data_IF_062735052089
#
_entry.id   IF_062735052089
#
_cell.length_a   1.000
_cell.length_b   1.000
_cell.length_c   1.000
_cell.angle_alpha   90.00
_cell.angle_beta   90.00
_cell.angle_gamma   90.00
#
_symmetry.space_group_name_H-M   'P 1'
#
loop_
_entity.id
_entity.type
_entity.pdbx_description
1 polymer ?
#
# COMPACT_ATOMS: atom_id res chain seq x y z
N UNK A 1 24.61 23.07 59.32
CA UNK A 1 24.54 22.04 60.22
C UNK A 1 23.09 22.23 60.99
N UNK A 2 22.21 21.70 61.48
CA UNK A 2 22.52 19.82 61.49
C UNK A 2 21.14 19.24 60.77
N UNK A 3 20.95 18.24 60.44
CA UNK A 3 21.34 16.94 60.52
C UNK A 3 19.52 16.75 61.28
N UNK A 4 18.95 15.22 61.14
CA UNK A 4 18.66 13.88 61.91
C UNK A 4 17.62 13.63 60.53
N UNK A 5 17.91 12.24 60.05
CA UNK A 5 17.63 11.12 60.64
C UNK A 5 15.82 10.92 60.92
N UNK A 6 15.51 9.87 59.57
CA UNK A 6 15.60 8.50 59.51
C UNK A 6 14.46 7.81 60.06
N UNK A 7 13.90 6.68 59.47
CA UNK A 7 12.69 5.75 59.67
C UNK A 7 12.19 5.04 58.99
N UNK A 8 12.88 3.90 59.05
CA UNK A 8 12.61 2.78 58.09
C UNK A 8 11.23 2.01 59.39
N UNK A 9 9.73 1.55 58.39
CA UNK A 9 9.16 1.06 59.23
C UNK A 9 8.58 -0.38 58.07
N UNK A 10 9.10 -1.74 58.72
CA UNK A 10 9.12 -2.95 58.02
C UNK A 10 7.35 -3.40 58.48
N UNK A 11 7.31 -4.34 57.50
CA UNK A 11 6.24 -5.04 56.80
C UNK A 11 5.86 -5.98 58.16
N UNK A 12 4.43 -6.38 58.07
CA UNK A 12 4.53 -7.75 58.00
C UNK A 12 4.10 -8.71 57.26
N UNK A 13 4.47 -10.43 56.71
CA UNK A 13 3.42 -11.20 56.04
C UNK A 13 2.32 -11.71 56.61
N UNK A 14 1.58 -11.96 56.23
CA UNK A 14 0.49 -13.27 56.13
C UNK A 14 0.39 -14.12 54.93
N UNK A 15 0.35 -15.71 55.27
CA UNK A 15 -0.08 -16.42 54.50
C UNK A 15 -1.65 -16.59 54.03
N UNK A 16 -1.97 -16.74 53.35
CA UNK A 16 -3.00 -17.44 52.91
C UNK A 16 -3.56 -17.91 51.89
N UNK A 17 -4.02 -19.51 51.58
CA UNK A 17 -4.20 -20.08 50.19
C UNK A 17 -5.69 -19.75 49.85
N UNK A 18 -5.57 -18.95 47.96
CA UNK A 18 -6.42 -19.29 47.22
C UNK A 18 -6.34 -19.41 45.72
N UNK A 19 -6.20 -20.91 45.94
CA UNK A 19 -6.02 -21.08 44.47
C UNK A 19 -6.90 -20.34 43.47
N UNK A 20 -6.75 -19.64 42.23
CA UNK A 20 -7.01 -19.02 40.98
C UNK A 20 -6.91 -19.69 39.86
N UNK A 21 -7.70 -20.63 38.80
CA UNK A 21 -6.79 -21.12 37.78
C UNK A 21 -6.99 -20.01 36.88
N UNK A 22 -5.34 -19.66 36.12
CA UNK A 22 -5.66 -18.98 35.35
C UNK A 22 -5.54 -19.50 34.22
N UNK A 23 -6.27 -18.95 33.16
CA UNK A 23 -5.85 -19.80 31.84
C UNK A 23 -4.88 -18.94 30.84
N UNK A 24 -3.97 -19.80 30.77
CA UNK A 24 -3.24 -19.02 29.65
C UNK A 24 -3.53 -18.79 28.62
N UNK A 25 -3.88 -17.97 28.07
CA UNK A 25 -4.41 -17.15 26.59
C UNK A 25 -2.63 -17.78 26.05
N UNK A 26 -2.56 -18.46 25.02
CA UNK A 26 -1.52 -18.34 24.08
C UNK A 26 -1.38 -16.91 23.39
N UNK A 27 -0.07 -15.57 23.24
CA UNK A 27 -0.07 -15.08 22.83
C UNK A 27 0.62 -15.70 21.41
N UNK A 28 0.20 -15.30 20.11
CA UNK A 28 0.76 -15.77 18.83
C UNK A 28 2.20 -15.31 18.36
N UNK A 29 2.98 -16.18 18.62
CA UNK A 29 4.66 -15.82 18.74
C UNK A 29 4.94 -15.08 17.29
N UNK A 30 5.34 -13.62 17.26
CA UNK A 30 6.06 -12.94 16.33
C UNK A 30 7.15 -13.78 15.87
N UNK A 31 6.86 -13.89 14.43
CA UNK A 31 7.89 -14.76 13.53
C UNK A 31 9.28 -13.86 13.87
N UNK A 32 10.51 -14.67 14.28
CA UNK A 32 11.36 -14.37 15.07
C UNK A 32 12.26 -13.58 13.42
N UNK A 33 13.17 -12.33 13.98
CA UNK A 33 13.69 -11.86 12.78
C UNK A 33 14.90 -12.91 12.43
N UNK A 34 15.20 -14.01 12.08
CA UNK A 34 16.05 -15.11 12.17
C UNK A 34 15.05 -15.95 10.46
N UNK A 35 13.79 -15.61 10.43
CA UNK A 35 13.07 -16.06 9.80
C UNK A 35 12.82 -15.54 8.35
N UNK A 36 12.78 -14.21 8.79
CA UNK A 36 12.86 -12.99 7.98
C UNK A 36 14.03 -12.86 7.04
N UNK A 37 15.23 -13.38 7.77
CA UNK A 37 16.97 -13.01 7.20
C UNK A 37 17.07 -14.54 6.40
N UNK A 38 16.67 -15.41 6.98
CA UNK A 38 17.16 -16.92 6.20
C UNK A 38 16.18 -16.80 4.67
N UNK A 39 14.56 -16.16 4.59
CA UNK A 39 14.20 -15.73 3.39
C UNK A 39 14.76 -15.05 2.37
N UNK A 40 15.65 -13.74 3.12
CA UNK A 40 16.45 -12.93 2.40
C UNK A 40 17.40 -13.46 1.78
N UNK A 41 18.02 -14.19 2.85
CA UNK A 41 19.37 -15.15 2.01
C UNK A 41 18.99 -16.07 1.15
N UNK A 42 18.08 -16.93 1.13
CA UNK A 42 17.58 -17.76 0.17
C UNK A 42 17.36 -16.66 -1.27
N UNK A 43 16.51 -15.49 -1.23
CA UNK A 43 16.25 -14.59 -2.52
C UNK A 43 17.13 -14.08 -2.80
N UNK A 44 18.32 -13.78 -2.39
CA UNK A 44 19.87 -13.49 -2.85
C UNK A 44 20.53 -14.65 -3.39
N UNK A 45 20.38 -15.55 -2.64
CA UNK A 45 21.29 -16.97 -3.22
C UNK A 45 20.65 -17.48 -4.38
N UNK A 46 19.41 -16.94 -4.70
CA UNK A 46 18.59 -18.09 -5.60
C UNK A 46 19.05 -16.59 -6.64
N UNK A 47 19.30 -15.40 -6.60
CA UNK A 47 19.15 -14.45 -7.37
C UNK A 47 20.75 -14.22 -8.17
N UNK A 48 22.02 -14.73 -7.37
CA UNK A 48 23.30 -14.86 -7.36
C UNK A 48 23.25 -16.11 -8.37
N UNK A 49 22.54 -17.24 -8.43
CA UNK A 49 22.66 -18.78 -8.93
C UNK A 49 21.91 -18.69 -10.40
N UNK A 50 20.83 -17.65 -10.45
CA UNK A 50 20.49 -17.18 -11.65
C UNK A 50 20.94 -16.30 -12.78
N UNK A 51 22.36 -16.06 -12.77
CA UNK A 51 23.01 -14.86 -13.38
C UNK A 51 23.51 -16.15 -14.61
N UNK A 52 23.67 -16.32 -15.48
CA UNK A 52 24.84 -16.70 -16.33
C UNK A 52 25.81 -16.47 -16.94
N UNK A 53 26.96 -16.93 -16.06
CA UNK A 53 28.61 -16.69 -16.61
C UNK A 53 28.56 -17.15 -18.20
N UNK A 54 29.10 -15.72 -18.79
CA UNK A 54 30.28 -16.15 -19.97
C UNK A 54 31.59 -16.75 -19.74
N UNK A 55 31.28 -17.92 -20.51
CA UNK A 55 32.71 -18.86 -20.83
C UNK A 55 32.45 -19.25 -22.00
N UNK A 56 33.35 -18.74 -23.12
CA UNK A 56 33.59 -18.86 -24.26
C UNK A 56 33.75 -20.55 -23.95
N UNK A 57 33.96 -21.44 -24.88
CA UNK A 57 34.59 -22.05 -26.14
C UNK A 57 33.94 -22.70 -27.06
N UNK A 58 34.40 -22.95 -28.01
CA UNK A 58 34.46 -23.31 -29.29
C UNK A 58 34.15 -24.70 -29.58
N UNK A 59 33.46 -25.46 -30.69
CA UNK A 59 33.31 -26.06 -31.82
C UNK A 59 33.28 -27.80 -31.61
N UNK A 60 32.12 -28.12 -31.68
CA UNK A 60 32.01 -29.25 -32.84
C UNK A 60 30.94 -29.61 -33.25
N UNK A 61 30.20 -29.56 -34.86
CA UNK A 61 29.29 -30.17 -34.94
C UNK A 61 29.14 -32.28 -34.64
N UNK A 62 27.85 -32.39 -34.65
CA UNK A 62 27.32 -33.25 -35.75
C UNK A 62 26.48 -34.14 -35.38
N UNK A 63 25.66 -33.82 -36.29
CA UNK A 63 23.76 -35.00 -36.31
C UNK A 63 23.92 -35.84 -37.19
N UNK A 64 23.52 -37.01 -37.24
CA UNK A 64 22.06 -37.14 -37.42
C UNK A 64 21.00 -38.53 -36.35
N UNK A 65 19.87 -38.40 -36.76
CA UNK A 65 18.98 -39.20 -36.67
C UNK A 65 18.45 -40.43 -35.89
N UNK A 66 16.55 -40.13 -35.39
CA UNK A 66 15.61 -40.51 -35.49
C UNK A 66 15.75 -42.33 -35.79
N UNK A 67 15.17 -43.05 -34.49
CA UNK A 67 14.51 -44.29 -35.13
C UNK A 67 13.63 -44.19 -33.82
N UNK A 68 12.23 -44.84 -34.74
CA UNK A 68 11.29 -45.64 -33.89
C UNK A 68 10.87 -46.81 -33.63
N UNK A 69 10.15 -47.13 -32.90
CA UNK A 69 10.06 -47.99 -32.52
C UNK A 69 9.92 -48.87 -30.71
N UNK A 70 9.39 -49.16 -30.38
CA UNK A 70 7.92 -50.11 -30.42
C UNK A 70 7.82 -51.40 -29.10
N UNK A 71 6.53 -51.16 -28.87
CA UNK A 71 5.82 -52.64 -28.43
C UNK A 71 6.28 -53.23 -26.46
N UNK A 72 5.45 -53.24 -26.59
CA UNK A 72 4.63 -54.75 -25.65
C UNK A 72 5.12 -54.93 -24.50
N UNK A 73 4.08 -55.30 -23.20
CA UNK A 73 3.28 -56.10 -22.67
C UNK A 73 4.02 -56.83 -21.83
N UNK A 74 3.88 -56.65 -20.14
CA UNK A 74 3.46 -57.87 -19.66
C UNK A 74 3.27 -57.86 -18.67
N UNK A 75 1.71 -58.37 -17.86
CA UNK A 75 0.88 -59.00 -16.62
C UNK A 75 2.14 -59.31 -15.83
N UNK A 76 1.91 -59.05 -14.26
CA UNK A 76 0.89 -59.98 -13.82
C UNK A 76 0.76 -59.60 -12.43
N UNK A 77 -0.54 -59.73 -11.63
CA UNK A 77 -1.26 -60.26 -10.69
C UNK A 77 -1.08 -59.88 -9.28
N UNK A 78 -1.77 -59.56 -8.42
CA UNK A 78 -2.00 -60.01 -7.77
C UNK A 78 -3.78 -59.16 -7.08
N UNK A 79 -4.77 -59.23 -6.77
CA UNK A 79 -5.85 -58.97 -6.28
C UNK A 79 -6.09 -58.80 -4.74
N UNK A 80 -6.09 -57.77 -4.12
CA UNK A 80 -7.72 -57.51 -3.11
C UNK A 80 -8.11 -56.29 -3.43
N UNK A 81 -9.60 -56.51 -3.52
CA UNK A 81 -10.90 -55.42 -3.55
C UNK A 81 -10.86 -55.55 -2.04
N UNK A 82 -10.46 -53.89 -1.15
CA UNK A 82 -11.13 -53.67 -0.19
C UNK A 82 -12.35 -52.85 -0.36
N UNK A 83 -13.53 -53.13 -0.27
CA UNK A 83 -14.82 -52.03 0.16
C UNK A 83 -14.84 -51.66 1.58
N UNK A 84 -14.42 -50.79 1.18
CA UNK A 84 -14.74 -49.57 2.33
C UNK A 84 -15.77 -48.74 1.95
N UNK A 85 -17.33 -48.57 2.63
CA UNK A 85 -18.11 -48.37 2.06
C UNK A 85 -18.60 -47.15 3.09
N UNK A 86 -18.54 -46.20 2.38
CA UNK A 86 -18.50 -44.08 3.14
C UNK A 86 -20.10 -44.68 3.81
N UNK A 87 -20.13 -43.78 4.78
CA UNK A 87 -21.52 -43.68 5.44
C UNK A 87 -21.91 -42.08 4.77
N UNK A 88 -23.07 -43.10 4.51
CA UNK A 88 -24.13 -42.17 3.60
C UNK A 88 -24.72 -40.77 4.43
N UNK A 89 -24.51 -39.40 4.13
CA UNK A 89 -24.84 -38.32 4.85
C UNK A 89 -26.45 -38.02 5.17
N UNK A 90 -26.54 -37.67 6.45
CA UNK A 90 -27.96 -37.78 6.37
C UNK A 90 -29.27 -37.22 5.56
N UNK A 91 -30.12 -38.11 5.63
CA UNK A 91 -31.38 -37.17 4.79
C UNK A 91 -31.79 -36.26 5.38
N UNK A 92 -31.89 -34.71 4.98
CA UNK A 92 -33.02 -33.38 5.47
C UNK A 92 -34.07 -34.27 5.18
N UNK A 93 -35.34 -33.55 6.51
CA UNK A 93 -36.30 -34.41 6.22
C UNK A 93 -36.93 -32.86 4.87
N UNK A 94 -38.01 -33.43 4.89
CA UNK A 94 -38.71 -33.00 3.65
C UNK A 94 -39.39 -31.43 3.75
N UNK A 95 -39.41 -31.10 5.05
CA UNK A 95 -39.62 -29.92 5.70
C UNK A 95 -38.21 -28.89 5.40
N UNK A 96 -36.76 -29.32 5.57
CA UNK A 96 -35.83 -28.63 5.69
C UNK A 96 -35.25 -28.22 4.20
N UNK A 97 -36.34 -29.11 3.26
CA UNK A 97 -35.76 -28.74 2.00
C UNK A 97 -36.57 -27.98 1.47
N UNK A 98 -37.94 -27.46 1.95
CA UNK A 98 -39.23 -26.41 1.40
C UNK A 98 -38.44 -24.50 2.37
N UNK A 99 -38.16 -25.17 3.15
CA UNK A 99 -36.94 -23.50 3.68
C UNK A 99 -36.16 -23.21 3.09
N UNK A 100 -35.22 -24.18 2.21
CA UNK A 100 -33.97 -23.60 1.52
C UNK A 100 -34.39 -22.82 0.16
N UNK A 101 -36.10 -23.60 -0.28
CA UNK A 101 -36.37 -23.10 -1.82
C UNK A 101 -36.80 -21.77 -1.67
N UNK A 102 -37.17 -21.00 -0.87
CA UNK A 102 -38.08 -19.82 -1.00
C UNK A 102 -37.08 -18.45 -0.35
N UNK A 103 -35.85 -18.91 -0.73
CA UNK A 103 -35.18 -17.41 -0.50
C UNK A 103 -35.52 -16.35 -2.29
N UNK A 104 -35.73 -15.54 -2.55
CA UNK A 104 -35.50 -14.87 -3.75
C UNK A 104 -34.50 -14.37 -3.75
N UNK A 105 -33.44 -14.85 -5.07
CA UNK A 105 -32.46 -14.44 -5.48
C UNK A 105 -32.42 -13.26 -5.98
N UNK A 106 -32.11 -12.65 -5.14
CA UNK A 106 -32.53 -10.86 -5.73
C UNK A 106 -31.45 -10.69 -6.81
N UNK A 107 -32.28 -10.33 -8.62
CA UNK A 107 -31.84 -10.15 -9.65
C UNK A 107 -30.84 -8.87 -9.64
N UNK A 108 -30.74 -8.23 -8.75
CA UNK A 108 -29.85 -7.17 -8.92
C UNK A 108 -28.26 -7.30 -8.73
N UNK A 109 -27.88 -7.78 -7.86
CA UNK A 109 -26.40 -8.71 -7.34
C UNK A 109 -25.73 -8.59 -8.67
N UNK A 110 -26.60 -9.64 -9.41
CA UNK A 110 -25.65 -10.50 -10.76
C UNK A 110 -25.23 -9.40 -11.76
N UNK A 111 -26.36 -8.31 -11.74
CA UNK A 111 -25.99 -7.34 -12.58
C UNK A 111 -24.94 -6.11 -12.00
N UNK A 112 -24.93 -6.08 -11.32
CA UNK A 112 -23.82 -4.70 -10.74
C UNK A 112 -22.49 -5.41 -11.18
N UNK A 113 -22.45 -6.81 -10.40
CA UNK A 113 -20.78 -6.98 -10.57
C UNK A 113 -20.22 -7.54 -12.10
N UNK A 114 -21.26 -8.16 -13.24
CA UNK A 114 -21.21 -7.78 -14.51
C UNK A 114 -20.78 -6.39 -15.23
N UNK A 115 -21.44 -5.61 -14.91
CA UNK A 115 -20.81 -4.36 -15.39
C UNK A 115 -19.72 -3.22 -14.90
N UNK A 116 -18.99 -3.86 -13.70
CA UNK A 116 -18.10 -3.39 -13.52
C UNK A 116 -16.56 -4.11 -13.94
N UNK A 117 -16.90 -5.08 -14.14
CA UNK A 117 -15.64 -5.91 -14.71
C UNK A 117 -15.21 -5.54 -16.32
N UNK A 118 -16.22 -4.60 -17.02
CA UNK A 118 -15.92 -4.52 -18.15
C UNK A 118 -15.67 -2.54 -18.60
N UNK A 119 -15.44 -1.77 -17.68
CA UNK A 119 -15.13 -0.65 -18.00
C UNK A 119 -13.44 -0.36 -17.32
N UNK A 120 -12.94 -0.84 -16.82
CA UNK A 120 -11.22 -0.47 -16.51
C UNK A 120 -10.68 -0.12 -17.56
N UNK A 121 -10.44 -1.04 -18.60
CA UNK A 121 -9.04 -0.62 -20.17
C UNK A 121 -9.37 0.77 -20.57
N UNK A 122 -11.17 1.17 -20.50
CA UNK A 122 -11.18 2.62 -21.02
C UNK A 122 -11.46 3.27 -19.88
N UNK A 123 -11.58 3.23 -19.06
CA UNK A 123 -11.70 4.44 -18.35
C UNK A 123 -10.70 4.99 -18.02
N UNK A 124 -8.79 4.77 -18.15
CA UNK A 124 -7.71 5.44 -18.04
C UNK A 124 -7.50 6.00 -19.15
N UNK A 125 -7.88 6.14 -20.43
CA UNK A 125 -7.79 7.29 -21.48
C UNK A 125 -8.57 8.64 -21.44
N UNK A 126 -9.95 8.00 -20.75
CA UNK A 126 -10.97 9.14 -20.63
C UNK A 126 -10.68 10.21 -19.47
N UNK A 127 -9.88 9.46 -18.84
CA UNK A 127 -9.01 10.75 -17.80
C UNK A 127 -8.24 11.73 -18.12
N UNK A 128 -7.11 10.97 -18.50
CA UNK A 128 -6.31 11.66 -18.99
C UNK A 128 -6.31 12.86 -19.69
N UNK A 129 -7.67 12.54 -20.73
CA UNK A 129 -7.98 13.79 -21.92
C UNK A 129 -9.07 14.71 -20.47
N UNK A 130 -9.35 14.46 -19.62
CA UNK A 130 -10.30 15.13 -18.50
C UNK A 130 -9.92 16.21 -17.68
N UNK A 131 -8.18 15.88 -17.49
CA UNK A 131 -7.46 16.38 -16.51
C UNK A 131 -7.28 17.84 -17.06
N UNK A 132 -6.86 18.61 -16.87
CA UNK A 132 -5.86 20.10 -17.10
C UNK A 132 -4.79 19.42 -16.07
N UNK A 133 -3.27 19.74 -17.30
CA UNK A 133 -2.31 19.10 -16.40
C UNK A 133 -1.72 20.64 -16.50
N UNK A 134 -0.59 20.92 -15.78
CA UNK A 134 0.24 22.19 -15.64
C UNK A 134 1.25 21.77 -14.80
N UNK A 135 2.53 22.49 -15.07
CA UNK A 135 3.98 22.28 -14.58
C UNK A 135 3.68 23.54 -13.57
N UNK A 136 4.15 23.06 -12.14
CA UNK A 136 4.67 24.42 -11.43
C UNK A 136 5.95 24.50 -11.09
N UNK A 137 6.31 25.28 -11.54
CA UNK A 137 8.20 25.91 -11.01
C UNK A 137 8.37 25.54 -9.82
N UNK A 138 9.09 25.17 -9.32
CA UNK A 138 9.50 25.40 -7.56
C UNK A 138 11.06 25.48 -7.65
N UNK A 139 11.70 25.40 -6.42
CA UNK A 139 13.04 25.36 -5.80
C UNK A 139 13.96 23.91 -6.82
N UNK A 140 13.56 23.56 -7.21
CA UNK A 140 14.11 21.98 -7.24
C UNK A 140 13.78 21.32 -8.58
N UNK A 141 12.98 22.14 -9.66
CA UNK A 141 12.44 21.81 -10.69
C UNK A 141 11.14 22.16 -10.57
N UNK A 142 10.60 21.92 -11.87
CA UNK A 142 8.79 21.98 -12.14
C UNK A 142 8.55 20.88 -11.49
N UNK A 143 7.55 20.67 -11.19
CA UNK A 143 6.43 19.40 -10.64
C UNK A 143 5.21 19.56 -11.53
N UNK A 144 4.89 18.59 -12.02
CA UNK A 144 4.07 17.99 -12.59
C UNK A 144 2.40 17.91 -11.96
N UNK A 145 1.68 18.67 -12.13
CA UNK A 145 -0.02 18.99 -11.28
C UNK A 145 -1.08 18.32 -12.25
N UNK A 146 -2.17 17.16 -12.34
CA UNK A 146 -3.30 17.12 -13.29
C UNK A 146 -4.30 17.68 -12.09
N UNK A 147 -5.41 18.46 -13.24
CA UNK A 147 -6.49 18.86 -12.26
C UNK A 147 -7.87 18.40 -12.45
N UNK A 148 -8.44 17.55 -11.70
CA UNK A 148 -9.71 17.35 -12.09
C UNK A 148 -11.00 17.67 -11.50
N UNK A 149 -11.87 18.74 -11.92
CA UNK A 149 -13.13 19.07 -11.34
C UNK A 149 -12.80 20.74 -11.42
N UNK A 150 -13.88 21.45 -10.56
CA UNK A 150 -13.71 22.70 -10.25
C UNK A 150 -13.37 23.75 -9.19
N UNK A 151 -12.54 24.18 -9.52
CA UNK A 151 -11.01 24.75 -8.85
C UNK A 151 -12.08 25.79 -8.08
N UNK A 152 -12.99 26.44 -7.87
CA UNK A 152 -13.84 27.04 -7.09
C UNK A 152 -14.14 25.99 -5.51
N UNK A 153 -14.10 24.61 -5.94
CA UNK A 153 -14.68 23.52 -4.74
C UNK A 153 -12.92 23.69 -3.62
N UNK A 154 -13.73 22.71 -2.62
CA UNK A 154 -12.15 22.04 -1.73
C UNK A 154 -11.72 21.63 -2.66
N UNK A 155 -10.35 21.71 -2.31
CA UNK A 155 -9.17 21.22 -2.81
C UNK A 155 -8.64 19.75 -1.99
N UNK A 156 -8.52 18.54 -2.77
CA UNK A 156 -8.04 17.75 -2.62
C UNK A 156 -6.87 17.54 -3.36
N UNK A 157 -5.45 17.14 -2.80
CA UNK A 157 -4.39 17.49 -2.96
C UNK A 157 -4.03 15.70 -2.79
N UNK A 158 -3.55 14.85 -4.49
CA UNK A 158 -3.06 13.16 -4.02
C UNK A 158 -1.29 13.58 -4.43
N UNK A 159 -0.92 12.41 -3.74
CA UNK A 159 0.51 11.96 -4.05
C UNK A 159 0.75 10.33 -4.48
N UNK A 160 1.01 10.11 -5.61
CA UNK A 160 1.04 8.75 -5.81
C UNK A 160 2.38 7.75 -5.25
N UNK A 161 2.45 6.53 -4.86
CA UNK A 161 3.59 5.73 -4.59
C UNK A 161 4.33 5.54 -5.50
N UNK A 162 5.84 4.81 -5.55
CA UNK A 162 6.70 4.01 -5.98
C UNK A 162 6.15 3.42 -7.36
N UNK A 163 6.97 3.89 -8.69
CA UNK A 163 6.61 3.68 -10.00
C UNK A 163 5.58 3.74 -10.29
N UNK A 164 4.69 4.37 -9.86
CA UNK A 164 3.10 4.65 -10.24
C UNK A 164 3.61 6.61 -10.59
N UNK A 165 2.32 7.03 -11.22
CA UNK A 165 1.89 8.11 -11.06
C UNK A 165 0.33 8.52 -10.83
N UNK A 166 -0.23 10.00 -11.31
CA UNK A 166 -1.59 10.21 -10.74
C UNK A 166 -2.59 9.31 -11.61
N UNK A 167 -2.10 8.72 -13.15
CA UNK A 167 -3.07 8.13 -13.71
C UNK A 167 -3.16 6.14 -13.42
N UNK A 168 -1.86 6.23 -13.33
CA UNK A 168 -2.48 4.47 -12.58
C UNK A 168 -2.51 4.44 -11.26
N UNK A 169 -2.09 5.80 -10.07
CA UNK A 169 -2.73 5.45 -8.66
C UNK A 169 -4.14 5.91 -8.80
N UNK A 170 -4.52 6.46 -9.43
CA UNK A 170 -5.64 7.44 -8.90
C UNK A 170 -7.38 7.16 -9.98
N UNK A 171 -6.76 6.92 -10.98
CA UNK A 171 -7.70 7.20 -12.38
C UNK A 171 -8.82 6.45 -12.13
N UNK A 172 -8.51 5.32 -11.33
CA UNK A 172 -9.68 4.03 -11.34
C UNK A 172 -10.30 4.13 -10.42
N UNK A 173 -9.67 4.72 -8.86
CA UNK A 173 -10.51 4.77 -7.67
C UNK A 173 -11.24 6.87 -8.01
N UNK A 174 -10.80 7.77 -8.33
CA UNK A 174 -11.68 8.47 -8.74
C UNK A 174 -12.90 8.62 -9.62
N UNK A 175 -12.68 7.88 -10.93
CA UNK A 175 -13.10 7.54 -11.52
C UNK A 175 -14.74 6.04 -11.16
N UNK A 176 -14.64 5.95 -10.04
CA UNK A 176 -15.40 4.92 -8.92
C UNK A 176 -16.79 5.95 -9.16
N UNK A 177 -17.80 5.02 -9.47
CA UNK A 177 -18.92 6.09 -9.51
C UNK A 177 -19.47 6.71 -8.26
N UNK A 178 -19.32 5.95 -7.12
CA UNK A 178 -19.42 6.59 -5.75
C UNK A 178 -18.58 7.91 -5.87
N UNK A 179 -17.05 7.71 -6.39
CA UNK A 179 -16.39 9.24 -6.04
C UNK A 179 -16.48 10.04 -7.26
N UNK A 180 -17.31 9.45 -7.87
CA UNK A 180 -17.36 10.75 -9.24
C UNK A 180 -18.75 11.73 -8.75
N UNK A 181 -19.78 11.12 -7.36
CA UNK A 181 -20.61 12.20 -6.96
C UNK A 181 -20.45 12.82 -5.83
N UNK A 182 -19.29 12.26 -5.15
CA UNK A 182 -18.44 12.99 -4.80
C UNK A 182 -17.62 13.74 -4.71
N UNK A 183 -16.57 13.88 -6.06
CA UNK A 183 -15.61 15.03 -6.46
C UNK A 183 -16.98 15.86 -7.19
N UNK A 184 -18.15 16.03 -7.41
CA UNK A 184 -18.86 17.25 -7.89
C UNK A 184 -18.98 18.10 -6.81
N UNK A 185 -18.53 18.06 -5.12
CA UNK A 185 -17.90 18.76 -4.14
C UNK A 185 -16.53 19.24 -4.02
N UNK A 186 -15.66 18.77 -4.56
CA UNK A 186 -14.60 18.82 -4.84
C UNK A 186 -13.70 18.78 -5.97
N UNK A 187 -12.39 19.89 -5.62
CA UNK A 187 -11.37 19.54 -6.87
C UNK A 187 -10.32 19.27 -6.69
N UNK A 188 -9.61 18.11 -7.19
CA UNK A 188 -8.96 17.29 -7.15
C UNK A 188 -7.45 18.08 -7.67
N UNK A 189 -6.27 17.73 -6.87
CA UNK A 189 -4.70 18.32 -7.61
C UNK A 189 -3.93 16.81 -7.64
N UNK A 190 -3.94 16.72 -9.14
CA UNK A 190 -3.01 15.22 -8.79
C UNK A 190 -1.67 15.31 -8.37
N UNK A 191 -0.50 15.15 -7.65
CA UNK A 191 0.98 15.84 -7.77
C UNK A 191 1.30 14.49 -8.34
N UNK A 192 2.23 14.77 -9.10
CA UNK A 192 3.37 13.44 -9.72
C UNK A 192 4.68 14.03 -9.03
N UNK A 193 5.52 13.25 -8.50
CA UNK A 193 6.80 13.31 -8.46
C UNK A 193 7.82 13.30 -9.44
N UNK A 194 8.68 14.29 -9.19
CA UNK A 194 9.23 14.74 -10.98
C UNK A 194 10.28 13.29 -11.33
N UNK A 195 9.76 13.35 -12.52
CA UNK A 195 10.10 12.45 -14.08
C UNK A 195 9.24 11.23 -13.38
N UNK A 196 8.41 11.19 -12.97
CA UNK A 196 7.38 9.90 -12.64
C UNK A 196 6.04 9.92 -13.70
N UNK A 197 6.29 10.87 -14.48
CA UNK A 197 4.77 11.52 -15.63
C UNK A 197 5.21 10.35 -16.89
N UNK A 198 4.01 9.69 -16.89
CA UNK A 198 4.13 9.07 -18.38
C UNK A 198 4.66 9.10 -19.43
N UNK A 199 5.40 8.52 -19.87
CA UNK A 199 6.37 9.01 -21.25
C UNK A 199 7.73 9.99 -20.52
N UNK A 200 7.85 10.06 -19.25
CA UNK A 200 8.61 11.38 -18.85
C UNK A 200 9.92 10.89 -19.45
N UNK A 201 10.83 12.00 -19.88
CA UNK A 201 12.24 11.68 -20.36
C UNK A 201 13.12 11.58 -19.32
N UNK A 202 14.65 10.87 -19.27
CA UNK A 202 15.30 10.79 -18.07
C UNK A 202 15.51 12.12 -18.13
N UNK A 203 15.66 12.31 -16.49
CA UNK A 203 16.07 13.48 -15.99
C UNK A 203 17.79 13.82 -16.32
N UNK A 204 18.04 14.91 -16.37
CA UNK A 204 19.45 15.38 -16.59
C UNK A 204 20.39 14.59 -15.07
N UNK A 205 21.45 14.04 -15.55
CA UNK A 205 22.29 13.27 -15.06
C UNK A 205 23.19 14.53 -13.88
N UNK A 206 23.05 15.33 -13.48
CA UNK A 206 23.37 16.68 -13.19
C UNK A 206 22.01 17.17 -11.57
N UNK A 207 20.98 16.78 -12.38
CA UNK A 207 19.56 16.92 -11.65
C UNK A 207 19.73 16.18 -10.21
N UNK A 208 19.86 17.36 -9.33
CA UNK A 208 19.59 16.68 -7.94
C UNK A 208 18.36 16.62 -7.59
N UNK A 209 18.26 14.83 -7.08
CA UNK A 209 16.37 14.49 -6.64
C UNK A 209 16.62 15.02 -5.81
N UNK A 210 15.09 15.24 -5.31
CA UNK A 210 14.39 16.16 -3.99
C UNK A 210 14.58 15.14 -3.14
N UNK A 211 15.32 15.15 -1.54
CA UNK A 211 14.59 14.29 -0.32
C UNK A 211 13.23 14.49 -0.43
N UNK A 212 12.54 13.02 0.68
CA UNK A 212 11.16 13.27 0.90
C UNK A 212 10.86 14.43 1.37
N UNK A 213 11.27 15.02 2.10
CA UNK A 213 11.36 16.19 2.69
C UNK A 213 11.08 17.94 1.93
N UNK A 214 12.17 17.46 1.01
CA UNK A 214 11.80 18.60 0.10
C UNK A 214 10.70 18.48 -1.56
N UNK A 215 10.44 16.83 -1.24
CA UNK A 215 9.14 16.36 -1.82
C UNK A 215 7.83 16.97 -1.24
N UNK A 216 7.76 16.94 0.24
CA UNK A 216 6.81 17.56 0.88
C UNK A 216 7.18 19.24 1.09
N UNK A 217 7.95 19.83 1.00
CA UNK A 217 7.66 21.03 0.92
C UNK A 217 7.68 21.73 -0.57
N UNK A 218 7.53 21.30 -1.86
CA UNK A 218 7.44 21.28 -2.92
C UNK A 218 5.80 21.66 -3.10
N UNK A 219 5.36 21.32 -2.23
CA UNK A 219 3.59 20.93 -2.07
C UNK A 219 3.05 22.75 -1.60
N UNK A 220 4.04 23.62 -0.81
CA UNK A 220 3.80 24.59 -0.65
C UNK A 220 3.93 25.61 -1.89
N UNK A 221 4.74 25.08 -2.84
CA UNK A 221 4.57 26.11 -4.16
C UNK A 221 3.38 25.71 -4.74
N UNK A 222 2.57 24.12 -4.79
CA UNK A 222 1.65 23.89 -5.66
C UNK A 222 0.65 24.74 -4.90
N UNK A 223 0.41 24.91 -3.91
CA UNK A 223 -0.99 25.46 -3.06
C UNK A 223 -0.74 26.92 -2.91
N UNK A 224 0.74 27.87 -3.36
CA UNK A 224 0.87 29.12 -3.80
C UNK A 224 0.68 29.22 -5.08
N UNK A 225 1.02 28.45 -5.98
CA UNK A 225 0.48 28.39 -7.36
C UNK A 225 -0.82 28.39 -8.02
N UNK A 226 -1.68 27.49 -6.95
CA UNK A 226 -3.16 27.31 -7.20
C UNK A 226 -3.81 28.41 -5.99
N UNK A 227 -3.17 29.28 -5.20
CA UNK A 227 -4.31 30.10 -4.38
C UNK A 227 -4.94 29.39 -3.23
N UNK A 228 -4.18 27.91 -3.23
CA UNK A 228 -5.00 26.98 -1.63
C UNK A 228 -4.20 27.30 -0.64
N UNK A 229 -5.66 27.86 -0.10
CA UNK A 229 -5.15 27.95 1.72
C UNK A 229 -4.91 26.92 2.35
N UNK A 230 -5.72 25.68 2.13
CA UNK A 230 -6.07 24.73 3.31
C UNK A 230 -6.28 23.45 1.72
N UNK A 231 -5.75 22.61 2.00
CA UNK A 231 -6.22 20.86 0.95
C UNK A 231 -6.44 19.67 2.21
N UNK A 232 -7.51 19.16 1.37
CA UNK A 232 -7.26 17.56 1.80
C UNK A 232 -6.02 16.66 1.59
N UNK A 233 -5.36 16.03 1.89
CA UNK A 233 -4.19 15.25 1.42
C UNK A 233 -4.81 14.09 1.32
N UNK A 234 -4.52 13.37 -0.09
CA UNK A 234 -5.13 11.88 0.19
C UNK A 234 -3.68 11.00 -0.57
N UNK A 235 -3.30 9.72 0.24
CA UNK A 235 -1.97 9.90 -0.58
C UNK A 235 -1.75 8.13 -0.60
N UNK A 236 -0.50 7.54 -1.08
CA UNK A 236 -0.56 6.07 -1.20
C UNK A 236 0.90 5.99 -1.09
N UNK A 237 1.21 5.06 0.05
CA UNK A 237 2.75 4.49 -0.03
C UNK A 237 3.51 5.57 0.35
N UNK A 238 4.63 6.33 -0.62
CA UNK A 238 5.33 6.98 -0.84
C UNK A 238 5.02 7.80 -0.59
N UNK A 239 3.96 8.63 -1.26
CA UNK A 239 3.02 9.79 -1.46
C UNK A 239 2.09 9.59 -0.01
N UNK A 240 1.98 8.88 0.73
CA UNK A 240 1.33 9.21 1.91
C UNK A 240 1.87 9.46 3.20
N UNK A 241 3.48 8.86 2.77
CA UNK A 241 4.79 9.54 3.70
C UNK A 241 4.79 11.31 3.46
N UNK A 242 5.00 11.13 1.85
CA UNK A 242 5.10 12.69 1.73
C UNK A 242 4.20 13.59 1.92
N UNK A 243 2.78 13.31 1.97
CA UNK A 243 2.09 13.87 2.99
C UNK A 243 1.66 14.21 4.31
N UNK A 244 2.08 13.15 4.99
CA UNK A 244 2.24 13.34 5.99
C UNK A 244 3.59 14.17 6.66
N UNK A 245 4.29 14.02 5.85
CA UNK A 245 5.74 15.00 6.47
C UNK A 245 4.77 16.77 6.08
N UNK A 246 4.58 16.72 5.23
CA UNK A 246 3.88 17.95 4.61
C UNK A 246 2.97 18.59 5.45
N UNK A 247 1.82 17.77 6.29
CA UNK A 247 0.94 17.96 7.37
C UNK A 247 1.96 18.14 8.60
N UNK A 248 2.83 17.85 9.08
CA UNK A 248 3.41 17.73 10.27
C UNK A 248 4.10 18.70 10.06
N UNK A 249 4.76 19.22 9.34
CA UNK A 249 5.53 20.94 8.90
C UNK A 249 4.72 22.01 8.79
N UNK A 250 3.76 21.53 8.32
CA UNK A 250 2.35 22.74 8.21
C UNK A 250 1.44 22.30 8.53
N UNK A 251 0.64 22.00 9.82
CA UNK A 251 -0.64 21.64 9.55
C UNK A 251 -1.39 22.89 10.04
N UNK A 252 -1.49 23.99 9.08
CA UNK A 252 -2.45 25.32 9.11
C UNK A 252 -2.64 25.21 7.94
N UNK A 253 -2.12 24.33 6.84
CA UNK A 253 -2.34 23.96 5.05
C UNK A 253 -2.62 22.49 4.80
N UNK A 254 -3.36 21.93 5.77
CA UNK A 254 -4.02 20.59 5.64
C UNK A 254 -5.12 20.32 6.34
N UNK A 255 -6.35 20.27 6.06
CA UNK A 255 -7.48 20.29 6.67
C UNK A 255 -7.86 18.73 7.37
N UNK A 256 -7.91 18.04 6.21
CA UNK A 256 -7.77 16.32 6.35
C UNK A 256 -6.74 15.53 5.67
N UNK A 257 -6.53 14.41 5.77
CA UNK A 257 -5.65 13.09 5.49
C UNK A 257 -6.21 12.39 5.49
N UNK A 258 -6.39 11.72 3.99
CA UNK A 258 -6.66 10.06 4.29
C UNK A 258 -4.98 9.19 3.57
N UNK A 259 -4.64 8.56 4.21
CA UNK A 259 -2.93 7.82 3.92
C UNK A 259 -3.52 6.62 3.66
N UNK A 260 -3.00 5.79 3.04
CA UNK A 260 -3.01 4.51 2.66
C UNK A 260 -1.60 3.97 2.53
N UNK A 261 -1.35 3.07 3.51
CA UNK A 261 -0.26 2.05 3.17
C UNK A 261 0.98 2.94 3.84
N UNK A 262 0.62 4.11 4.73
CA UNK A 262 1.60 5.04 5.22
C UNK A 262 2.80 4.43 5.94
N UNK A 263 3.91 4.69 5.73
CA UNK A 263 5.29 4.36 6.72
C UNK A 263 6.10 5.48 7.13
N UNK A 264 5.67 6.08 8.11
CA UNK A 264 6.09 6.79 9.67
C UNK A 264 8.02 6.93 9.86
N UNK A 265 8.12 5.39 9.76
CA UNK A 265 9.63 5.11 10.29
C UNK A 265 10.84 5.27 9.36
N UNK A 266 11.49 5.65 9.31
CA UNK A 266 13.06 5.96 8.51
C UNK A 266 13.00 3.96 8.04
N UNK A 267 13.64 4.10 6.80
CA UNK A 267 14.23 2.95 5.96
C UNK A 267 15.15 1.91 6.92
N UNK A 268 14.54 0.94 7.33
CA UNK A 268 15.18 -0.39 7.86
C UNK A 268 16.51 -0.65 7.29
N UNK A 269 17.92 -1.22 7.75
CA UNK A 269 19.37 -1.30 7.08
C UNK A 269 19.14 -2.33 5.58
N UNK A 270 18.07 -3.43 6.18
CA UNK A 270 17.94 -4.46 5.18
C UNK A 270 17.12 -3.88 4.12
N UNK A 271 15.72 -3.47 4.23
CA UNK A 271 15.03 -2.61 3.51
C UNK A 271 16.15 -1.59 2.52
N UNK A 272 16.98 -0.86 3.02
CA UNK A 272 18.21 0.22 2.74
C UNK A 272 19.11 -0.34 1.64
N UNK A 273 19.35 -1.51 1.95
CA UNK A 273 20.38 -2.36 1.33
C UNK A 273 19.55 -3.03 0.00
N UNK A 274 18.29 -4.25 0.21
CA UNK A 274 17.86 -4.62 -1.24
C UNK A 274 17.67 -3.26 -2.33
N UNK A 275 17.16 -1.87 -1.55
CA UNK A 275 16.55 -1.09 -2.37
C UNK A 275 18.29 -0.13 -2.94
N UNK A 276 18.69 -0.16 -2.85
CA UNK A 276 20.22 0.66 -3.01
C UNK A 276 20.35 -0.50 -4.21
N UNK A 277 20.37 -1.71 -3.96
CA UNK A 277 20.78 -2.35 -5.31
C UNK A 277 19.82 -2.70 -6.83
N UNK A 278 18.56 -2.41 -5.85
CA UNK A 278 17.47 -2.63 -7.12
C UNK A 278 17.79 -0.91 -7.96
N UNK A 279 17.94 0.51 -7.21
CA UNK A 279 18.29 1.18 -7.37
C UNK A 279 19.09 1.42 -8.05
N UNK A 280 20.58 0.68 -8.04
CA UNK A 280 21.82 0.38 -9.16
C UNK A 280 21.31 -0.32 -10.53
N UNK A 281 20.55 -1.34 -10.14
CA UNK A 281 20.23 -2.00 -11.58
C UNK A 281 19.68 -1.45 -12.48
N UNK A 282 18.36 -0.16 -11.82
CA UNK A 282 17.48 0.50 -13.07
C UNK A 282 17.97 1.15 -13.34
N UNK A 283 19.02 1.84 -13.23
CA UNK A 283 20.26 2.89 -13.66
C UNK A 283 21.49 2.21 -15.10
N UNK A 284 21.72 0.79 -14.36
CA UNK A 284 22.88 0.24 -15.18
C UNK A 284 21.89 -0.56 -16.09
N UNK A 285 21.19 -1.45 -15.61
CA UNK A 285 20.59 -2.59 -16.78
C UNK A 285 18.79 -2.05 -17.26
N UNK A 286 18.15 -0.99 -16.83
CA UNK A 286 16.94 -0.94 -16.63
C UNK A 286 15.89 -1.45 -15.42
N UNK A 287 14.53 -1.56 -16.59
CA UNK A 287 13.65 -2.68 -15.59
C UNK A 287 13.83 -4.18 -15.50
N UNK A 288 14.78 -4.09 -14.94
CA UNK A 288 15.22 -6.12 -14.59
C UNK A 288 13.65 -6.71 -14.02
N UNK A 289 13.67 -8.05 -14.12
CA UNK A 289 12.74 -8.97 -13.16
C UNK A 289 12.74 -8.83 -11.94
N UNK A 290 13.90 -8.49 -11.02
CA UNK A 290 14.32 -8.44 -9.76
C UNK A 290 13.66 -7.26 -9.20
N UNK A 291 13.64 -5.90 -10.23
CA UNK A 291 13.06 -4.76 -9.82
C UNK A 291 11.35 -4.88 -10.23
N UNK A 292 11.41 -5.54 -11.11
CA UNK A 292 9.60 -5.78 -11.08
C UNK A 292 9.09 -6.40 -10.30
N UNK A 293 9.76 -7.54 -9.71
CA UNK A 293 9.42 -8.78 -8.75
C UNK A 293 8.80 -7.98 -7.25
N UNK A 294 10.19 -6.40 -7.05
CA UNK A 294 10.21 -5.99 -6.01
C UNK A 294 8.50 -5.05 -6.00
N UNK A 295 8.63 -4.78 -7.20
CA UNK A 295 7.00 -3.28 -7.07
C UNK A 295 6.43 -4.07 -7.09
N UNK A 296 6.29 -5.75 -7.57
CA UNK A 296 5.01 -6.21 -7.50
C UNK A 296 4.38 -6.66 -5.96
N UNK A 297 5.89 -7.08 -5.09
CA UNK A 297 5.67 -7.42 -3.82
C UNK A 297 5.29 -6.10 -2.97
N UNK A 298 5.76 -5.09 -3.11
CA UNK A 298 5.56 -3.57 -2.97
C UNK A 298 4.06 -3.21 -2.98
N UNK A 299 3.35 -3.20 -3.77
CA UNK A 299 2.02 -3.27 -4.08
C UNK A 299 1.18 -4.31 -3.97
N UNK A 300 1.38 -5.74 -4.53
CA UNK A 300 0.40 -6.59 -4.62
C UNK A 300 0.75 -7.69 -3.03
N UNK A 301 1.05 -7.36 -2.43
CA UNK A 301 2.11 -8.36 -0.82
C UNK A 301 2.67 -9.03 -1.75
N UNK A 302 3.45 -10.19 -0.77
CA UNK A 302 4.04 -11.03 -0.31
C UNK A 302 3.94 -12.69 -0.66
N UNK A 303 2.46 -13.03 -0.95
CA UNK A 303 1.98 -14.33 -1.29
C UNK A 303 1.57 -13.91 -3.10
N UNK A 304 2.33 -14.37 -4.08
CA UNK A 304 2.26 -14.45 -5.58
C UNK A 304 0.12 -14.55 -5.74
N UNK A 305 0.31 -15.66 -4.88
CA UNK A 305 -0.97 -17.06 -5.21
C UNK A 305 -2.58 -15.99 -5.02
N UNK A 306 -2.04 -15.08 -3.94
CA UNK A 306 -2.92 -14.08 -3.21
C UNK A 306 -3.54 -12.85 -4.16
N UNK A 307 -2.49 -12.81 -4.65
CA UNK A 307 -2.78 -11.57 -6.16
C UNK A 307 -3.54 -11.48 -6.93
N UNK A 308 -4.70 -10.63 -7.07
CA UNK A 308 -5.08 -10.68 -8.49
C UNK A 308 -4.39 -10.20 -10.19
N UNK A 309 -4.43 -11.75 -10.69
CA UNK A 309 -3.89 -11.94 -11.49
C UNK A 309 -3.51 -10.79 -12.94
N UNK A 310 -5.25 -10.34 -12.86
CA UNK A 310 -5.35 -9.18 -14.01
C UNK A 310 -4.67 -7.76 -13.77
N UNK A 311 -5.02 -7.37 -12.58
CA UNK A 311 -4.09 -6.47 -12.18
C UNK A 311 -2.50 -6.21 -11.85
N UNK A 312 -2.19 -7.88 -11.50
CA UNK A 312 -0.58 -8.18 -12.07
C UNK A 312 -0.18 -7.70 -13.41
N UNK A 313 -0.71 -8.67 -13.75
CA UNK A 313 -0.17 -8.51 -15.41
C UNK A 313 -0.51 -7.23 -15.95
N UNK A 314 -1.43 -6.19 -15.69
CA UNK A 314 -1.50 -4.61 -16.09
C UNK A 314 -0.21 -3.55 -15.61
N UNK A 315 -0.26 -4.14 -14.32
CA UNK A 315 0.89 -3.47 -13.80
C UNK A 315 2.43 -4.14 -13.71
N UNK A 316 2.58 -5.09 -14.28
CA UNK A 316 3.54 -5.58 -14.82
C UNK A 316 4.11 -4.67 -16.30
N UNK A 317 2.88 -4.59 -16.94
CA UNK A 317 3.20 -4.18 -18.66
C UNK A 317 3.46 -2.31 -18.19
N UNK A 318 2.50 -2.10 -17.10
CA UNK A 318 2.65 -0.55 -16.94
C UNK A 318 4.66 -0.36 -16.03
N UNK A 319 4.84 -1.12 -15.21
CA UNK A 319 6.19 -0.89 -14.90
C UNK A 319 7.40 -1.28 -16.13
N UNK A 320 7.01 -2.29 -17.10
CA UNK A 320 8.05 -2.54 -17.56
C UNK A 320 8.19 -1.35 -18.79
N UNK A 321 6.93 -0.84 -19.40
CA UNK A 321 6.87 0.06 -20.25
C UNK A 321 6.40 1.44 -20.14
N UNK A 322 6.07 1.67 -19.42
CA UNK A 322 5.05 3.14 -19.17
C UNK A 322 6.31 4.03 -18.19
N UNK A 323 7.04 3.33 -17.52
CA UNK A 323 8.01 3.54 -16.44
C UNK A 323 9.56 3.85 -16.80
N UNK A 324 10.29 5.52 -16.50
CA UNK A 324 11.28 5.37 -16.61
C UNK A 324 12.27 5.14 -15.70
N UNK A 325 13.12 3.63 -15.67
CA UNK A 325 14.24 3.03 -14.59
C UNK A 325 15.03 4.59 -14.47
N UNK A 326 15.41 4.90 -14.86
CA UNK A 326 16.55 5.98 -13.86
C UNK A 326 16.09 6.55 -13.18
N UNK A 327 14.53 7.71 -13.77
CA UNK A 327 14.17 8.38 -12.79
C UNK A 327 13.28 7.76 -11.24
N UNK A 328 12.69 6.23 -11.78
CA UNK A 328 12.50 5.62 -10.64
C UNK A 328 13.35 5.19 -9.88
N UNK A 329 14.76 5.11 -10.11
CA UNK A 329 15.59 4.55 -9.11
C UNK A 329 15.73 5.90 -8.42
N UNK A 330 15.74 7.49 -9.06
CA UNK A 330 16.36 8.53 -7.82
C UNK A 330 15.03 8.70 -7.12
N UNK A 331 13.76 8.34 -7.40
CA UNK A 331 12.61 8.10 -6.24
C UNK A 331 12.77 7.10 -5.37
N UNK A 332 13.33 6.00 -5.77
CA UNK A 332 13.54 4.85 -4.55
C UNK A 332 14.30 5.57 -3.80
N UNK A 333 15.36 6.11 -4.82
CA UNK A 333 16.63 6.66 -3.36
C UNK A 333 16.26 7.27 -2.32
N UNK A 334 15.70 8.54 -2.87
CA UNK A 334 15.17 9.45 -1.66
C UNK A 334 14.08 8.96 -0.83
N UNK A 335 13.05 7.99 -1.41
CA UNK A 335 12.28 7.38 -0.48
C UNK A 335 13.07 6.53 0.76
N UNK A 336 14.31 5.29 0.46
CA UNK A 336 15.06 4.60 1.15
C UNK A 336 15.93 5.87 2.11
N UNK A 337 16.21 6.81 2.07
CA UNK A 337 16.73 7.83 2.49
C UNK A 337 15.80 8.97 3.39
N UNK A 338 14.93 8.14 3.34
CA UNK A 338 13.66 9.39 4.33
C UNK A 338 14.23 8.70 5.97
N UNK A 339 13.87 9.98 6.54
CA UNK A 339 14.02 9.85 8.45
C UNK A 339 12.90 9.87 8.38
N UNK A 340 13.08 8.92 9.95
CA UNK A 340 11.72 8.66 10.78
C UNK A 340 10.69 10.37 10.77
N UNK A 341 9.34 10.46 10.75
CA UNK A 341 8.56 11.48 11.01
C UNK A 341 9.03 11.98 12.72
N UNK A 342 9.76 11.30 13.69
CA UNK A 342 9.59 11.79 15.23
C UNK A 342 8.33 11.73 15.41
N UNK A 343 7.35 11.28 14.90
CA UNK A 343 5.58 11.72 15.56
C UNK A 343 5.42 10.90 16.59
N UNK A 344 5.13 11.33 17.87
CA UNK A 344 4.95 11.13 19.05
C UNK A 344 3.62 11.36 19.89
N UNK A 345 2.89 10.28 19.90
CA UNK A 345 1.43 10.52 21.19
C UNK A 345 1.83 11.14 22.40
N UNK A 346 1.52 12.35 22.89
CA UNK A 346 1.61 12.92 24.59
C UNK A 346 0.58 11.63 25.15
N UNK A 347 0.94 10.64 26.47
CA UNK A 347 0.41 9.98 27.06
C UNK A 347 -1.14 11.19 27.94
N UNK A 348 -2.53 10.77 27.76
CA UNK A 348 -3.22 11.76 28.70
C UNK A 348 -3.00 11.97 29.89
N UNK A 349 -2.69 12.96 30.54
CA UNK A 349 -2.46 13.66 31.82
C UNK A 349 -0.79 14.01 32.11
N UNK A 350 0.19 14.05 30.96
CA UNK A 350 1.10 14.53 31.03
C UNK A 350 1.74 15.84 31.50
N UNK A 351 2.23 16.76 32.22
CA UNK A 351 2.32 18.09 31.98
C UNK A 351 2.85 18.97 31.44
N UNK A 352 1.91 19.27 30.35
CA UNK A 352 2.78 20.37 29.36
C UNK A 352 2.41 19.38 28.33
N UNK A 353 1.48 18.47 27.97
CA UNK A 353 1.43 17.62 26.94
C UNK A 353 0.98 18.05 25.65
N UNK A 354 0.20 19.46 25.84
CA UNK A 354 -0.17 20.24 24.64
C UNK A 354 1.20 20.99 23.68
N UNK A 355 2.04 20.74 24.79
CA UNK A 355 3.72 21.71 23.80
C UNK A 355 4.34 20.23 23.54
N UNK A 356 4.13 19.25 23.99
CA UNK A 356 5.39 18.56 23.56
C UNK A 356 4.55 17.22 22.30
N UNK A 357 3.24 17.53 22.24
CA UNK A 357 3.13 16.52 21.38
C UNK A 357 3.56 17.33 19.88
N UNK A 358 3.88 15.60 19.86
CA UNK A 358 4.75 15.72 17.83
C UNK A 358 3.96 15.14 17.05
N UNK A 359 2.83 14.82 17.21
CA UNK A 359 1.26 13.97 16.41
C UNK A 359 1.11 15.14 15.58
N UNK A 360 0.39 14.21 14.37
CA UNK A 360 -0.45 15.19 13.34
C UNK A 360 -1.59 15.76 13.76
N UNK A 361 -1.94 16.89 13.86
CA UNK A 361 -3.36 17.95 15.03
C UNK A 361 -4.47 17.56 13.45
N UNK A 362 -4.68 17.85 12.66
CA UNK A 362 -5.61 17.29 11.69
C UNK A 362 -6.05 16.08 11.74
N UNK A 363 -7.30 15.61 11.36
CA UNK A 363 -8.08 14.78 11.31
C UNK A 363 -7.39 13.86 10.05
N UNK A 364 -7.44 12.56 10.37
CA UNK A 364 -6.35 11.26 10.05
C UNK A 364 -7.49 9.89 9.66
N UNK A 365 -7.54 9.44 8.53
CA UNK A 365 -8.23 8.27 8.14
C UNK A 365 -6.62 7.60 7.66
N UNK A 366 -6.16 6.66 8.53
CA UNK A 366 -5.61 5.68 7.96
C UNK A 366 -5.33 4.11 7.63
N UNK A 367 -5.16 4.00 6.54
CA UNK A 367 -5.81 2.62 5.80
C UNK A 367 -4.83 1.63 5.45
N UNK A 368 -5.10 0.34 5.34
CA UNK A 368 -4.36 -0.74 4.91
C UNK A 368 -5.46 -1.43 4.22
N UNK A 369 -4.61 -2.44 3.36
CA UNK A 369 -5.72 -3.80 2.38
C UNK A 369 -4.86 -4.93 3.77
N UNK A 370 -5.26 -5.53 3.57
CA UNK A 370 -4.78 -6.76 5.06
C UNK A 370 -3.74 -8.07 4.55
N UNK A 371 -3.77 -7.98 2.91
CA UNK A 371 -2.65 -8.50 2.13
C UNK A 371 -1.49 -7.40 1.95
N UNK A 372 -1.60 -6.35 1.93
CA UNK A 372 -0.29 -5.20 1.91
C UNK A 372 0.83 -5.47 2.76
N UNK A 373 2.03 -5.29 2.07
CA UNK A 373 3.51 -6.02 3.18
C UNK A 373 3.77 -4.79 4.14
N UNK A 374 3.21 -3.84 4.43
CA UNK A 374 3.12 -2.43 4.80
C UNK A 374 2.11 -2.52 6.06
N UNK A 375 1.23 -3.46 6.27
CA UNK A 375 0.38 -3.37 7.58
C UNK A 375 0.78 -3.28 9.01
N UNK A 376 2.03 -3.83 9.16
CA UNK A 376 2.81 -3.77 10.18
C UNK A 376 3.66 -2.00 10.48
N UNK A 377 4.06 -1.37 9.89
CA UNK A 377 4.25 -0.08 9.13
C UNK A 377 3.14 1.15 9.48
N UNK A 378 2.12 0.69 9.02
CA UNK A 378 0.69 1.17 8.94
C UNK A 378 0.20 1.16 10.46
N UNK A 379 0.31 0.38 11.31
CA UNK A 379 0.01 -0.13 12.66
C UNK A 379 0.89 0.55 13.45
N UNK A 380 1.98 0.63 13.17
CA UNK A 380 2.92 1.64 13.45
C UNK A 380 2.91 3.27 13.77
N UNK A 381 2.41 3.26 12.74
CA UNK A 381 2.51 4.76 12.27
C UNK A 381 0.36 5.07 12.75
N UNK A 382 -0.13 4.45 13.20
CA UNK A 382 -1.14 4.38 13.94
C UNK A 382 -0.80 4.77 15.37
N UNK A 383 0.02 4.06 15.65
CA UNK A 383 0.28 3.92 17.43
C UNK A 383 0.55 5.52 17.58
N UNK A 384 1.18 6.26 16.63
CA UNK A 384 1.81 7.38 16.71
C UNK A 384 0.86 8.62 16.83
N UNK A 385 -0.50 8.20 16.29
CA UNK A 385 -1.28 9.56 15.77
C UNK A 385 -2.47 9.79 17.48
N UNK A 386 -3.00 10.75 17.36
CA UNK A 386 -4.11 10.96 18.41
C UNK A 386 -5.36 10.19 18.37
N UNK A 387 -5.46 9.44 19.00
CA UNK A 387 -6.53 8.48 18.60
C UNK A 387 -8.02 9.28 19.17
N UNK A 388 -7.58 10.64 19.06
CA UNK A 388 -9.32 11.29 19.23
C UNK A 388 -9.10 11.99 17.58
N UNK A 389 -8.44 12.26 17.13
CA UNK A 389 -8.29 12.84 15.80
C UNK A 389 -8.68 12.08 14.69
N UNK A 390 -7.93 10.31 14.98
CA UNK A 390 -7.28 9.55 14.10
C UNK A 390 -8.44 8.58 13.97
N UNK A 391 -8.34 8.39 12.93
CA UNK A 391 -9.42 6.81 12.70
C UNK A 391 -8.70 5.72 11.85
N UNK A 392 -8.82 4.27 12.02
CA UNK A 392 -7.80 3.35 11.71
C UNK A 392 -8.16 2.18 11.39
N UNK A 393 -8.17 1.58 9.68
CA UNK A 393 -8.61 0.75 8.81
C UNK A 393 -7.87 -0.29 8.16
N UNK A 394 -8.44 -1.94 8.37
CA UNK A 394 -8.04 -2.49 8.04
C UNK A 394 -8.90 -3.76 7.05
N UNK A 395 -8.98 -2.76 5.60
CA UNK A 395 -9.35 -3.67 4.41
C UNK A 395 -8.85 -4.84 4.04
N UNK A 396 -10.37 -5.89 4.53
CA UNK A 396 -9.84 -7.30 3.89
C UNK A 396 -9.55 -7.47 2.55
N UNK A 397 -8.83 -8.89 2.46
CA UNK A 397 -8.74 -9.72 1.01
C UNK A 397 -8.09 -8.80 -0.11
N UNK A 398 -7.53 -7.84 0.12
CA UNK A 398 -6.78 -7.14 -1.00
C UNK A 398 -5.40 -6.20 -0.48
N UNK A 399 -4.87 -5.81 -0.95
CA UNK A 399 -3.26 -5.36 -1.24
C UNK A 399 -3.24 -3.79 -1.84
N UNK A 400 -3.76 -3.78 -2.80
CA UNK A 400 -3.82 -2.35 -3.54
C UNK A 400 -5.47 -1.88 -3.41
N UNK A 401 -5.88 -1.04 -2.79
CA UNK A 401 -6.93 -0.84 -1.61
C UNK A 401 -7.66 -0.19 -2.75
N UNK A 402 -7.02 0.83 -3.57
CA UNK A 402 -8.10 1.14 -4.62
C UNK A 402 -8.26 0.75 -5.83
N UNK A 403 -7.94 -0.21 -6.46
CA UNK A 403 -8.31 -1.07 -7.03
C UNK A 403 -9.26 -2.24 -6.53
N UNK A 404 -8.20 -3.23 -5.50
CA UNK A 404 -9.30 -4.25 -4.97
C UNK A 404 -10.88 -3.92 -4.31
N UNK A 405 -10.74 -2.68 -3.59
CA UNK A 405 -11.58 -2.64 -2.88
C UNK A 405 -12.31 -1.35 -3.26
N UNK A 406 -12.82 -0.63 -4.30
CA UNK A 406 -12.87 0.88 -4.22
C UNK A 406 -14.22 1.20 -3.76
N UNK A 407 -15.11 0.16 -3.63
CA UNK A 407 -16.21 0.68 -3.42
C UNK A 407 -16.06 0.80 -1.60
N UNK A 408 -15.33 0.02 -0.95
CA UNK A 408 -15.18 0.14 0.64
C UNK A 408 -14.27 1.39 0.93
N UNK A 409 -13.30 1.50 0.16
CA UNK A 409 -12.13 2.83 0.34
C UNK A 409 -13.44 4.01 0.10
N UNK A 410 -13.99 4.18 -1.16
CA UNK A 410 -14.96 5.21 -1.37
C UNK A 410 -15.68 5.61 -0.14
N UNK A 411 -16.53 4.80 0.45
CA UNK A 411 -17.77 4.48 1.47
C UNK A 411 -16.70 5.23 2.75
N UNK A 412 -15.63 4.98 3.04
CA UNK A 412 -14.73 4.82 4.03
C UNK A 412 -14.78 6.80 4.04
N UNK A 413 -13.75 7.21 3.22
CA UNK A 413 -13.48 8.06 2.82
C UNK A 413 -14.53 9.46 2.72
N UNK A 414 -16.02 9.06 2.14
CA UNK A 414 -16.89 9.68 2.15
C UNK A 414 -17.82 9.85 3.53
N UNK A 415 -17.26 8.73 4.05
CA UNK A 415 -17.75 9.32 5.65
C UNK A 415 -16.94 9.88 6.63
N UNK A 416 -15.92 9.87 6.11
CA UNK A 416 -14.66 10.38 6.49
C UNK A 416 -15.17 11.80 6.36
N UNK A 417 -15.14 12.32 5.15
CA UNK A 417 -15.48 13.12 4.74
C UNK A 417 -16.39 14.11 5.25
N UNK A 418 -17.54 13.10 5.60
CA UNK A 418 -18.98 14.18 6.21
C UNK A 418 -18.52 14.29 7.45
N UNK A 419 -17.96 13.14 8.50
CA UNK A 419 -17.77 13.61 9.49
C UNK A 419 -17.01 14.87 10.06
N UNK A 420 -16.11 15.16 9.05
CA UNK A 420 -15.05 16.46 9.28
C UNK A 420 -15.91 17.91 8.57
N UNK A 421 -16.94 17.27 8.34
CA UNK A 421 -18.15 18.33 7.72
C UNK A 421 -17.46 18.83 6.12
N UNK A 422 -17.13 18.39 5.39
CA UNK A 422 -16.65 18.63 4.15
C UNK A 422 -18.42 18.37 3.39
N UNK A 423 -18.91 17.40 3.41
CA UNK A 423 -20.32 17.12 2.78
C UNK A 423 -21.20 17.02 3.68
N UNK A 424 -22.26 17.72 3.59
CA UNK A 424 -23.39 17.69 4.36
C UNK A 424 -24.28 16.24 3.72
N UNK A 425 -25.08 15.79 4.04
CA UNK A 425 -26.37 14.87 3.52
C UNK A 425 -27.14 16.00 2.49
N UNK A 426 -27.61 15.52 1.66
CA UNK A 426 -28.37 16.14 1.19
C UNK A 426 -30.01 15.66 1.56
N UNK A 427 -30.64 16.51 2.14
CA UNK A 427 -31.91 16.14 2.50
C UNK A 427 -32.58 15.70 1.22
N UNK A 428 -33.03 13.88 1.24
CA UNK A 428 -33.81 13.12 0.62
C UNK A 428 -35.41 13.72 0.09
#
# INVERSE_FOLDING_TARGET
>A
MPQSEGGYVSLPATNGNGSAIYQSTTEPQAASPTSVFESVKRAIGQAIKSSPGDSDELVRTDRPAVIIGGGARDRDKTGKTLNTKMPSAPTHTAEEAHLLGTMPVDPMDDIELRSVQLQFPNARGSILEACEQRRVPTDKGDIHVAIQGDTSKPAIVTYHDLGLNYATSFAGFFNFPVMRGLLENFCVYHVTAPGQEEGAPTLPEDYVYPTMDDLAAQLLFVLSHFGLKSVIGFGVGAGANILARFAHGHPDKVGALCLINCVSTQSGWIEWGYQSFNARFLRTKGMTQGVIDYLMWHHFGRNPEERNHDLVQMYKQHFERGVNPTNLAMLINAYIHRNDLHLARTPPGTPGAETAATTLKMPVINITGSLSPHVDDTVTFNGRLDPTNSSWMKISDCAMVLEEQPAKLAEAFRLFLQGEGYVSEKPQ
#
